data_IF_171408779119
#
_entry.id   IF_171408779119
#
_cell.length_a   1.000
_cell.length_b   1.000
_cell.length_c   1.000
_cell.angle_alpha   90.00
_cell.angle_beta   90.00
_cell.angle_gamma   90.00
#
_symmetry.space_group_name_H-M   'P 1'
#
loop_
_entity.id
_entity.type
_entity.pdbx_description
1 polymer ?
#
# COMPACT_ATOMS: atom_id res chain seq x y z
N UNK A 1 -11.98 7.80 6.89
CA UNK A 1 -12.07 8.00 5.67
C UNK A 1 -11.55 6.89 4.75
N UNK A 2 -10.90 7.37 3.02
CA UNK A 2 -10.51 6.90 2.11
C UNK A 2 -8.59 7.48 2.27
N UNK A 3 -7.96 6.56 1.88
CA UNK A 3 -6.75 7.36 1.62
C UNK A 3 -6.29 7.00 0.36
N UNK A 4 -5.66 6.91 -0.59
CA UNK A 4 -5.10 7.16 -2.02
C UNK A 4 -3.53 7.40 -1.52
N UNK A 5 -3.31 6.16 -1.90
CA UNK A 5 -1.81 5.97 -1.22
C UNK A 5 -0.74 5.38 -2.97
N UNK A 6 -0.33 6.58 -3.47
CA UNK A 6 0.86 6.48 -4.85
C UNK A 6 1.87 6.32 -4.21
N UNK A 7 2.75 4.94 -4.70
CA UNK A 7 4.04 4.88 -4.66
C UNK A 7 5.12 4.59 -5.51
N UNK A 8 6.03 5.06 -6.14
CA UNK A 8 7.47 4.76 -6.89
C UNK A 8 8.52 3.78 -6.10
N UNK A 9 9.35 3.16 -6.88
CA UNK A 9 10.30 2.49 -6.16
C UNK A 9 9.66 0.69 -6.03
N UNK A 10 9.59 0.17 -6.88
CA UNK A 10 9.57 -1.24 -6.66
C UNK A 10 11.25 -1.71 -7.72
N UNK A 11 11.89 -2.18 -7.04
CA UNK A 11 13.41 -2.51 -8.35
C UNK A 11 12.35 -4.58 -8.44
N UNK A 12 12.82 -4.77 -9.89
CA UNK A 12 12.88 -5.75 -10.19
C UNK A 12 13.28 -7.01 -9.41
N UNK A 13 12.60 -7.91 -8.52
CA UNK A 13 13.20 -8.91 -7.52
C UNK A 13 11.79 -10.03 -8.05
N UNK A 14 12.83 -11.19 -8.91
CA UNK A 14 11.26 -11.91 -9.76
C UNK A 14 10.61 -12.97 -8.78
N UNK A 15 9.06 -12.24 -7.91
CA UNK A 15 8.58 -12.92 -7.39
C UNK A 15 6.86 -12.62 -7.50
N UNK A 16 6.24 -13.58 -8.21
CA UNK A 16 5.02 -13.01 -8.68
C UNK A 16 3.71 -13.38 -7.50
N UNK A 17 3.88 -13.02 -6.04
CA UNK A 17 3.27 -12.51 -4.99
C UNK A 17 3.85 -11.67 -3.99
N UNK A 18 4.05 -10.47 -4.23
CA UNK A 18 4.26 -9.20 -3.53
C UNK A 18 3.27 -8.52 -3.21
N UNK A 19 2.74 -8.03 -2.24
CA UNK A 19 1.67 -7.21 -1.52
C UNK A 19 1.97 -6.38 -0.57
N UNK A 20 1.35 -5.38 -0.60
CA UNK A 20 2.17 -4.10 0.50
C UNK A 20 0.70 -4.36 1.61
N UNK A 21 1.11 -4.15 3.11
CA UNK A 21 1.08 -3.85 4.76
C UNK A 21 0.74 -2.51 4.59
N UNK A 22 -0.07 -1.61 4.56
CA UNK A 22 -0.39 -0.29 4.86
C UNK A 22 -1.09 -0.25 6.45
N UNK A 23 -0.87 0.35 7.15
CA UNK A 23 -1.04 0.76 8.64
C UNK A 23 -0.48 2.38 9.04
N UNK A 24 -1.73 2.52 10.07
CA UNK A 24 -1.85 3.86 10.45
C UNK A 24 -1.44 3.65 11.92
N UNK A 25 -1.06 5.24 12.62
CA UNK A 25 -0.88 5.32 14.09
C UNK A 25 -0.79 6.86 14.31
N UNK A 26 -2.40 7.14 15.01
CA UNK A 26 -2.22 8.48 15.89
C UNK A 26 -1.31 8.76 16.58
N UNK A 27 -0.40 9.85 16.86
CA UNK A 27 0.18 9.97 17.98
C UNK A 27 0.07 11.87 18.42
N UNK A 28 0.43 12.09 19.56
CA UNK A 28 0.60 13.52 20.00
C UNK A 28 2.05 13.69 19.26
N UNK A 29 2.01 15.16 18.79
CA UNK A 29 3.29 15.96 18.69
C UNK A 29 4.59 15.63 19.63
N UNK A 30 5.56 14.89 19.38
CA UNK A 30 7.03 14.54 19.75
C UNK A 30 7.01 13.15 20.48
N UNK A 31 5.38 12.40 20.60
CA UNK A 31 5.52 10.95 20.83
C UNK A 31 6.42 9.81 19.46
N UNK A 32 6.54 8.61 20.15
CA UNK A 32 7.22 7.92 19.16
C UNK A 32 6.05 6.53 18.82
N UNK A 33 5.57 6.60 17.74
CA UNK A 33 4.75 5.54 16.56
C UNK A 33 5.31 4.14 17.81
N UNK A 34 4.58 3.17 18.22
CA UNK A 34 4.56 1.70 18.43
C UNK A 34 4.71 1.28 17.75
N UNK A 35 5.19 -0.23 17.09
CA UNK A 35 4.70 -1.44 16.16
C UNK A 35 3.43 -1.70 16.29
N UNK A 36 2.51 -2.14 17.83
CA UNK A 36 1.66 -2.56 17.98
C UNK A 36 0.41 -1.20 17.96
N UNK A 37 0.98 0.19 17.44
CA UNK A 37 -0.36 0.71 17.04
C UNK A 37 -0.87 0.90 15.67
N UNK A 38 0.71 0.44 14.77
CA UNK A 38 0.29 0.27 13.56
C UNK A 38 -0.28 -1.49 13.38
N UNK A 39 -0.35 -2.11 13.98
CA UNK A 39 -0.75 -3.92 14.40
C UNK A 39 -2.26 -3.57 14.20
N UNK A 40 -2.71 -2.26 15.36
CA UNK A 40 -4.14 -2.17 15.80
C UNK A 40 -4.58 -1.25 14.66
N UNK A 41 -4.36 -0.91 13.95
CA UNK A 41 -5.16 -0.09 12.43
C UNK A 41 -4.55 -0.48 11.52
N UNK A 42 -4.27 -1.14 10.80
CA UNK A 42 -4.50 -1.60 9.67
C UNK A 42 -5.53 -1.24 8.20
N UNK A 43 -5.38 -0.71 7.48
CA UNK A 43 -5.58 -0.09 6.47
C UNK A 43 -6.30 -1.29 5.81
N UNK A 44 -7.92 -1.56 5.18
CA UNK A 44 -7.98 -2.35 4.54
C UNK A 44 -8.36 -1.90 3.05
N UNK A 45 -7.84 -2.92 2.12
CA UNK A 45 -7.80 -2.44 0.77
C UNK A 45 -9.15 -2.31 -0.11
N UNK A 46 -9.07 -1.32 -1.30
CA UNK A 46 -10.99 -1.27 -1.76
C UNK A 46 -10.48 -1.79 -3.71
N UNK A 47 -9.28 -0.84 -4.17
CA UNK A 47 -9.29 -1.08 -5.22
C UNK A 47 -7.81 -0.55 -5.36
N UNK A 48 -6.87 -0.89 -6.74
CA UNK A 48 -5.91 -0.77 -7.49
C UNK A 48 -6.29 0.18 -8.68
N UNK A 49 -6.32 1.63 -8.58
CA UNK A 49 -6.13 2.87 -9.58
C UNK A 49 -5.28 2.85 -10.68
N UNK A 50 -4.55 1.98 -10.76
CA UNK A 50 -3.00 1.52 -11.96
C UNK A 50 -3.44 0.76 -12.23
N UNK A 51 -3.67 -0.61 -11.87
CA UNK A 51 -3.85 -1.91 -12.97
C UNK A 51 -5.07 -2.58 -12.35
N UNK A 52 -5.69 -2.19 -11.37
CA UNK A 52 -6.85 -2.67 -11.66
C UNK A 52 -7.39 -4.29 -10.73
N UNK A 53 -5.96 -4.44 -9.76
CA UNK A 53 -5.73 -5.54 -9.03
C UNK A 53 -7.46 -5.65 -8.19
N UNK A 54 -8.13 -6.67 -7.77
CA UNK A 54 -9.61 -6.83 -6.88
C UNK A 54 -8.81 -7.23 -5.80
N UNK A 55 -9.90 -6.92 -4.58
CA UNK A 55 -9.39 -6.99 -3.10
C UNK A 55 -9.70 -8.72 -3.29
N UNK A 56 -8.55 -9.33 -1.73
CA UNK A 56 -8.89 -10.32 -2.08
C UNK A 56 -9.52 -10.90 0.08
N UNK A 57 -10.76 -11.20 -0.24
CA UNK A 57 -11.62 -11.25 0.81
C UNK A 57 -11.31 -12.34 2.15
N UNK A 58 -9.98 -13.54 2.00
CA UNK A 58 -9.37 -14.01 2.85
C UNK A 58 -8.10 -12.84 3.27
N UNK A 59 -7.26 -11.80 2.35
CA UNK A 59 -6.44 -11.19 3.30
C UNK A 59 -6.98 -9.47 3.04
N UNK A 60 -8.14 -8.76 3.26
CA UNK A 60 -8.18 -7.50 3.19
C UNK A 60 -7.50 -6.40 3.65
N UNK A 61 -6.60 -6.99 3.88
CA UNK A 61 -5.13 -5.81 4.56
C UNK A 61 -4.19 -5.45 3.06
N UNK A 62 -4.68 -6.55 2.11
CA UNK A 62 -3.20 -6.44 1.00
C UNK A 62 -3.52 -5.98 -0.12
N UNK A 63 -2.57 -5.10 -0.55
CA UNK A 63 -3.02 -4.49 -1.88
C UNK A 63 -1.55 -4.81 -2.72
N UNK A 64 -2.29 -5.88 -3.50
CA UNK A 64 -1.50 -6.98 -4.23
C UNK A 64 -0.80 -6.03 -5.65
N UNK A 65 0.75 -6.43 -5.85
CA UNK A 65 0.89 -5.51 -6.92
C UNK A 65 1.12 -6.97 -8.08
N UNK A 66 0.04 -6.27 -9.19
CA UNK A 66 0.62 -6.16 -10.41
C UNK A 66 1.26 -7.42 -11.61
N UNK A 67 1.31 -8.35 -11.51
CA UNK A 67 2.36 -9.37 -12.27
C UNK A 67 2.92 -8.78 -13.91
N UNK A 68 3.73 -8.46 -13.64
CA UNK A 68 4.63 -7.74 -15.17
C UNK A 68 4.25 -8.95 -16.22
N UNK A 69 3.68 -9.87 -16.13
CA UNK A 69 3.11 -10.28 -17.51
C UNK A 69 1.65 -10.13 -17.70
N UNK A 70 0.89 -8.98 -17.13
CA UNK A 70 -0.30 -8.49 -17.21
C UNK A 70 -0.11 -7.42 -18.81
N UNK A 71 -0.82 -7.70 -19.55
CA UNK A 71 -1.08 -6.78 -20.75
C UNK A 71 -1.25 -5.54 -20.80
N UNK A 72 -1.38 -4.22 -19.39
CA UNK A 72 -1.50 -3.17 -19.16
C UNK A 72 -0.48 -3.03 -18.90
N UNK A 73 0.87 -4.02 -18.59
CA UNK A 73 1.76 -3.15 -18.23
C UNK A 73 2.69 -2.36 -19.26
N UNK A 74 2.99 -1.32 -18.69
CA UNK A 74 3.86 -0.35 -19.10
C UNK A 74 4.85 -0.21 -18.72
N UNK A 75 6.11 -1.21 -18.53
CA UNK A 75 7.11 -1.37 -18.18
C UNK A 75 8.27 0.20 -18.89
N UNK A 76 8.72 1.33 -18.15
CA UNK A 76 9.33 2.44 -18.56
C UNK A 76 10.70 2.09 -18.70
N UNK A 77 10.73 1.43 -19.47
CA UNK A 77 12.51 0.95 -20.20
C UNK A 77 13.31 2.59 -20.58
N UNK A 78 12.85 3.24 -20.32
CA UNK A 78 13.82 4.73 -20.44
C UNK A 78 14.84 4.83 -19.41
N UNK A 79 14.09 4.29 -18.41
CA UNK A 79 15.04 4.21 -17.27
C UNK A 79 16.10 2.67 -17.36
N UNK A 80 17.19 2.98 -16.85
CA UNK A 80 18.44 1.72 -16.71
C UNK A 80 17.65 0.72 -15.26
N UNK A 81 16.56 0.75 -15.06
CA UNK A 81 15.37 0.39 -13.57
C UNK A 81 14.25 0.20 -14.43
N UNK A 82 13.95 -1.15 -14.53
CA UNK A 82 12.18 -1.20 -14.67
C UNK A 82 11.70 -0.82 -13.40
N UNK A 83 10.55 0.25 -13.52
CA UNK A 83 10.27 0.88 -12.00
C UNK A 83 8.69 0.52 -12.84
N UNK A 84 7.99 0.01 -11.57
CA UNK A 84 6.51 0.05 -11.55
C UNK A 84 6.02 0.74 -10.29
N UNK A 85 4.82 1.88 -10.65
CA UNK A 85 3.77 2.77 -10.57
C UNK A 85 3.07 2.15 -9.59
N UNK A 86 2.39 1.90 -8.57
CA UNK A 86 1.10 1.88 -7.64
C UNK A 86 0.45 3.43 -7.45
N UNK A 87 -0.90 2.49 -7.28
CA UNK A 87 -2.04 3.87 -6.78
C UNK A 87 -3.10 3.05 -6.33
N UNK A 88 -3.08 2.66 -4.89
CA UNK A 88 -3.94 2.10 -4.56
C UNK A 88 -5.02 2.83 -3.42
N UNK A 89 -6.21 2.17 -3.22
CA UNK A 89 -7.45 3.34 -2.88
C UNK A 89 -7.44 2.33 -1.15
N UNK A 90 -7.38 3.19 -0.20
CA UNK A 90 -7.28 1.80 1.12
C UNK A 90 -7.77 2.69 2.07
N UNK A 91 -8.93 2.11 2.76
CA UNK A 91 -9.93 2.48 3.54
C UNK A 91 -9.82 2.39 5.48
N UNK A 92 -9.63 3.96 5.87
CA UNK A 92 -8.81 3.73 7.10
C UNK A 92 -9.95 3.22 7.97
N UNK A 93 -9.46 2.95 9.16
CA UNK A 93 -10.06 2.25 10.31
C UNK A 93 -11.05 3.60 10.70
N UNK A 94 -12.18 3.56 11.84
CA UNK A 94 -12.95 4.35 11.95
C UNK A 94 -12.40 5.33 13.30
N UNK A 95 -11.55 4.83 14.35
CA UNK A 95 -10.75 5.32 15.21
C UNK A 95 -9.39 5.78 14.60
N UNK A 96 -8.90 5.52 13.49
CA UNK A 96 -7.84 6.29 12.69
C UNK A 96 -7.60 7.59 12.73
N UNK A 97 -8.00 8.92 13.81
CA UNK A 97 -7.82 10.13 13.61
C UNK A 97 -6.96 10.80 14.93
N UNK A 98 -7.07 11.90 14.19
CA UNK A 98 -6.03 12.12 15.17
C UNK A 98 -5.45 14.47 14.27
N UNK A 99 -4.54 14.71 15.44
CA UNK A 99 -3.80 15.99 14.62
C UNK A 99 -2.49 16.06 13.71
N UNK A 100 -2.06 14.63 14.04
CA UNK A 100 -0.82 13.54 13.59
C UNK A 100 -1.34 12.67 13.07
N UNK A 101 -1.39 11.45 12.28
CA UNK A 101 -1.63 10.54 11.81
C UNK A 101 -0.08 9.71 11.21
N UNK A 102 1.28 9.17 11.52
CA UNK A 102 1.87 8.26 10.90
C UNK A 102 1.16 7.18 9.72
N UNK A 103 1.72 6.98 8.51
CA UNK A 103 1.69 5.80 7.76
C UNK A 103 2.58 4.75 7.55
N UNK A 104 3.01 3.57 8.04
CA UNK A 104 3.60 2.86 7.50
C UNK A 104 3.09 1.82 6.44
N UNK A 105 3.70 1.48 6.01
CA UNK A 105 3.78 0.24 4.82
C UNK A 105 4.99 -0.95 4.85
N UNK A 106 4.69 -1.86 4.72
CA UNK A 106 4.97 -3.17 5.45
C UNK A 106 5.20 -4.02 3.31
N UNK A 107 6.22 -4.89 3.47
CA UNK A 107 6.45 -6.10 2.48
C UNK A 107 5.06 -7.51 3.34
#
# INVERSE_FOLDING_TARGET
>A
EWAEISTEEMKSLLLSQYSFIFSGCPISPGEIASQECFDDHMLEFVSDESHGAVRDDAYPERAYVAPIADPYYVLDVSSSRAVMKFSFKMKLPQDLYGDLVLIQWRE
#
